data_IF_990023052203
#
_entry.id   IF_990023052203
#
_cell.length_a   1.000
_cell.length_b   1.000
_cell.length_c   1.000
_cell.angle_alpha   90.00
_cell.angle_beta   90.00
_cell.angle_gamma   90.00
#
_symmetry.space_group_name_H-M   'P 1'
#
loop_
_entity.id
_entity.type
_entity.pdbx_description
1 polymer ?
#
# COMPACT_ATOMS: atom_id res chain seq x y z
N UNK A 1 12.29 1.65 -4.47
CA UNK A 1 11.94 3.29 -5.63
C UNK A 1 12.60 2.86 -6.99
N UNK A 2 11.88 2.44 -7.94
CA UNK A 2 12.89 2.58 -9.33
C UNK A 2 12.00 3.80 -10.07
N UNK A 3 12.81 4.58 -10.95
CA UNK A 3 12.04 5.44 -12.19
C UNK A 3 12.92 4.85 -13.29
N UNK A 4 11.76 4.94 -13.75
CA UNK A 4 11.98 4.40 -15.54
C UNK A 4 11.06 5.46 -16.43
N UNK A 5 11.58 5.65 -17.71
CA UNK A 5 12.11 6.14 -18.54
C UNK A 5 10.63 5.37 -19.42
N UNK A 6 9.99 6.11 -19.70
CA UNK A 6 8.76 5.73 -20.82
C UNK A 6 8.98 6.47 -22.53
N UNK A 7 8.78 5.53 -23.52
CA UNK A 7 9.10 5.98 -24.80
C UNK A 7 8.73 7.32 -25.26
N UNK A 8 7.94 8.15 -24.77
CA UNK A 8 7.22 9.44 -25.08
C UNK A 8 8.56 10.42 -24.10
N UNK A 9 9.51 9.67 -23.44
CA UNK A 9 10.41 10.61 -22.62
C UNK A 9 9.65 11.31 -21.65
N UNK A 10 8.43 11.10 -20.93
CA UNK A 10 8.10 10.80 -19.77
C UNK A 10 9.09 9.92 -18.71
N UNK A 11 9.14 11.14 -17.65
CA UNK A 11 9.58 9.59 -16.52
C UNK A 11 8.42 9.25 -15.67
N UNK A 12 8.57 7.77 -15.14
CA UNK A 12 7.92 7.78 -14.33
C UNK A 12 8.14 6.89 -12.91
N UNK A 13 7.82 6.97 -11.78
CA UNK A 13 8.26 6.42 -10.75
C UNK A 13 7.58 5.92 -9.78
N UNK A 14 7.86 4.39 -9.72
CA UNK A 14 6.95 3.10 -9.73
C UNK A 14 7.97 2.82 -8.21
N UNK A 15 6.76 3.20 -7.31
CA UNK A 15 6.76 2.20 -5.60
C UNK A 15 6.49 1.06 -5.21
N UNK A 16 7.12 -0.22 -5.28
CA UNK A 16 6.46 -1.48 -4.53
C UNK A 16 6.68 -1.03 -2.83
N UNK A 17 5.45 -0.96 -2.55
CA UNK A 17 5.81 -0.80 -0.58
C UNK A 17 4.68 -2.37 -0.24
N UNK A 18 5.12 -2.93 0.80
CA UNK A 18 4.83 -3.90 1.24
C UNK A 18 3.97 -3.77 2.56
N UNK A 19 2.49 -3.71 2.80
CA UNK A 19 1.47 -3.74 3.64
C UNK A 19 2.41 -4.21 5.05
N UNK A 20 2.47 -3.13 5.89
CA UNK A 20 2.68 -3.06 7.19
C UNK A 20 1.96 -4.58 8.03
N UNK A 21 2.42 -5.03 8.80
CA UNK A 21 1.19 -5.91 9.59
C UNK A 21 0.39 -5.66 10.16
N UNK A 22 -0.58 -5.41 10.45
CA UNK A 22 -1.58 -4.85 11.73
C UNK A 22 -1.13 -4.93 12.66
N UNK A 23 -0.60 -6.07 13.35
CA UNK A 23 0.29 -6.11 14.33
C UNK A 23 1.63 -5.10 14.62
N UNK A 24 1.99 -4.75 13.62
CA UNK A 24 2.88 -3.36 14.18
C UNK A 24 2.46 -2.53 15.58
N UNK A 25 3.86 -2.34 15.76
CA UNK A 25 3.63 -0.88 16.68
C UNK A 25 3.08 0.62 16.04
N UNK A 26 2.71 1.11 16.95
CA UNK A 26 1.75 2.71 16.50
C UNK A 26 3.01 3.37 16.00
N UNK A 27 4.29 3.45 16.72
CA UNK A 27 5.48 4.01 16.42
C UNK A 27 6.46 4.12 14.74
N UNK A 28 5.65 2.58 14.68
CA UNK A 28 6.56 2.18 13.50
C UNK A 28 5.49 2.37 12.21
N UNK A 29 4.12 2.41 12.37
CA UNK A 29 3.15 2.77 11.15
C UNK A 29 2.83 4.21 11.07
N UNK A 30 3.50 5.38 11.96
CA UNK A 30 3.69 6.46 11.51
C UNK A 30 4.99 6.79 11.00
N UNK A 31 5.81 6.49 11.41
CA UNK A 31 7.58 6.39 11.10
C UNK A 31 6.87 6.17 9.43
N UNK A 32 6.48 4.72 9.01
CA UNK A 32 6.28 4.10 7.48
C UNK A 32 5.65 4.62 6.79
N UNK A 33 4.39 5.59 7.62
CA UNK A 33 3.76 6.57 6.32
C UNK A 33 4.14 7.85 6.30
N UNK A 34 5.15 8.33 6.91
CA UNK A 34 6.03 9.74 6.88
C UNK A 34 6.90 9.45 5.95
N UNK A 35 7.94 8.15 5.89
CA UNK A 35 8.72 8.04 4.89
C UNK A 35 7.83 7.75 3.61
N UNK A 36 6.84 7.03 3.16
CA UNK A 36 6.17 7.28 2.06
C UNK A 36 6.08 8.37 1.91
N UNK A 37 5.47 9.08 2.64
CA UNK A 37 4.79 10.76 2.18
C UNK A 37 5.92 11.15 1.74
N UNK A 38 7.23 11.28 2.27
CA UNK A 38 8.62 12.01 1.91
C UNK A 38 9.05 11.31 0.32
N UNK A 39 8.87 10.20 0.71
CA UNK A 39 9.47 9.90 -1.00
C UNK A 39 8.51 9.75 -1.92
N UNK A 40 6.75 10.17 -1.83
CA UNK A 40 6.09 10.61 -2.79
C UNK A 40 6.68 12.15 -3.03
N UNK A 41 7.00 12.78 -1.93
CA UNK A 41 6.77 14.51 -2.35
C UNK A 41 8.23 14.62 -3.00
N UNK A 42 9.22 13.78 -3.09
CA UNK A 42 10.47 13.89 -3.91
C UNK A 42 10.38 13.92 -5.10
N UNK A 43 9.46 12.91 -5.37
CA UNK A 43 8.93 13.26 -6.58
C UNK A 43 8.56 14.22 -7.92
N UNK A 44 9.11 15.13 -9.19
CA UNK A 44 8.76 15.65 -9.88
C UNK A 44 7.20 15.81 -9.98
N UNK A 45 6.72 17.00 -9.88
CA UNK A 45 4.84 16.77 -10.11
C UNK A 45 4.57 16.57 -11.36
N UNK A 46 5.86 16.56 -12.72
CA UNK A 46 5.55 16.10 -14.03
C UNK A 46 5.40 14.71 -14.99
N UNK A 47 5.91 13.88 -13.42
CA UNK A 47 6.37 12.80 -13.03
C UNK A 47 5.10 11.63 -12.73
N UNK A 48 4.84 10.50 -13.85
CA UNK A 48 3.50 9.82 -13.10
C UNK A 48 4.52 9.15 -11.86
N UNK A 49 3.50 8.55 -11.04
CA UNK A 49 3.55 7.33 -10.12
C UNK A 49 2.86 6.58 -10.00
N UNK A 50 3.58 5.28 -9.89
CA UNK A 50 2.78 4.05 -9.61
C UNK A 50 2.89 3.62 -8.62
N UNK A 51 2.22 3.57 -8.10
CA UNK A 51 2.07 2.89 -6.42
C UNK A 51 1.80 1.20 -6.95
N UNK A 52 2.48 0.20 -6.67
CA UNK A 52 2.53 -0.95 -6.18
C UNK A 52 1.67 -1.73 -5.04
N UNK A 53 1.33 -1.75 -4.39
CA UNK A 53 1.24 -2.63 -3.15
C UNK A 53 0.85 -4.24 -3.05
N UNK A 54 1.68 -4.36 -1.88
CA UNK A 54 1.00 -6.35 -1.31
C UNK A 54 -0.21 -6.05 -0.86
N UNK A 55 -1.43 -5.82 -1.95
CA UNK A 55 -2.56 -5.72 -1.34
C UNK A 55 -3.55 -7.79 -1.36
N UNK A 56 -2.49 -7.93 -0.31
CA UNK A 56 -2.58 -9.43 0.72
C UNK A 56 -4.08 -9.08 1.10
N UNK A 57 -5.09 -8.88 0.44
CA UNK A 57 -6.64 -8.52 0.99
C UNK A 57 -6.66 -10.33 0.83
N UNK A 58 -7.22 -10.59 2.35
CA UNK A 58 -7.60 -11.80 2.65
C UNK A 58 -8.95 -11.31 2.22
N UNK A 59 -9.60 -11.31 0.76
CA UNK A 59 -11.11 -11.61 0.52
C UNK A 59 -11.63 -12.46 1.14
N UNK A 60 -12.44 -12.63 1.94
CA UNK A 60 -13.20 -13.39 2.91
C UNK A 60 -13.21 -14.84 2.90
N UNK A 61 -12.17 -15.44 3.65
CA UNK A 61 -12.22 -17.05 3.65
C UNK A 61 -13.39 -17.18 4.35
N UNK A 62 -14.13 -17.54 3.61
CA UNK A 62 -15.78 -17.83 3.28
C UNK A 62 -15.77 -18.81 4.98
N UNK A 63 -16.95 -18.11 5.84
CA UNK A 63 -16.42 -18.49 7.07
C UNK A 63 -17.38 -19.98 6.60
N UNK A 64 -17.37 -20.88 7.16
CA UNK A 64 -18.02 -22.22 6.95
C UNK A 64 -19.38 -22.33 7.54
N UNK A 65 -20.20 -22.88 6.69
CA UNK A 65 -21.77 -22.96 6.94
C UNK A 65 -21.89 -23.94 7.94
N UNK A 66 -22.72 -23.19 9.59
CA UNK A 66 -22.11 -24.26 10.47
C UNK A 66 -22.36 -23.54 12.12
N UNK A 67 -23.53 -23.02 11.84
CA UNK A 67 -23.60 -22.43 13.67
C UNK A 67 -22.65 -21.37 14.53
N UNK A 68 -23.00 -20.08 14.30
CA UNK A 68 -23.20 -19.36 15.47
C UNK A 68 -22.92 -17.98 15.10
N UNK A 69 -24.35 -16.87 15.03
CA UNK A 69 -24.32 -15.82 15.27
C UNK A 69 -24.02 -14.99 15.69
N UNK A 70 -22.43 -14.19 15.19
CA UNK A 70 -22.37 -13.06 16.52
C UNK A 70 -21.97 -11.91 15.58
N UNK A 71 -22.92 -11.00 15.64
CA UNK A 71 -23.02 -10.00 14.76
C UNK A 71 -21.91 -8.92 14.44
N UNK A 72 -21.95 -8.42 13.45
CA UNK A 72 -20.99 -7.66 12.86
C UNK A 72 -20.90 -6.28 13.55
N UNK A 73 -20.11 -5.97 14.05
CA UNK A 73 -19.45 -4.31 14.74
C UNK A 73 -19.40 -3.38 13.85
N UNK A 74 -20.03 -3.08 13.24
CA UNK A 74 -19.41 -1.64 12.23
C UNK A 74 -19.43 -0.66 13.22
#
# INVERSE_FOLDING_TARGET
MLTVMSKNNQHATIISVYALTLNAANDVKEQFYSDLGNALTNIPKEDKIILLGDFNTRLGSLFPVGSEKLLPLF
#
